data_IF_525598378483
#
_entry.id   IF_525598378483
#
_cell.length_a   1.000
_cell.length_b   1.000
_cell.length_c   1.000
_cell.angle_alpha   90.00
_cell.angle_beta   90.00
_cell.angle_gamma   90.00
#
_symmetry.space_group_name_H-M   'P 1'
#
loop_
_entity.id
_entity.type
_entity.pdbx_description
1 polymer ?
#
# COMPACT_ATOMS: atom_id res chain seq x y z
N UNK A 1 8.59 24.59 7.28
CA UNK A 1 8.15 24.21 6.30
C UNK A 1 8.25 23.05 5.76
N UNK A 2 8.08 21.77 5.89
CA UNK A 2 8.15 20.94 4.77
C UNK A 2 7.68 20.45 3.67
N UNK A 3 6.50 20.87 4.04
CA UNK A 3 6.09 21.09 2.34
C UNK A 3 4.67 22.08 2.41
N UNK A 4 4.15 22.31 1.31
CA UNK A 4 3.32 23.41 0.94
C UNK A 4 1.87 22.42 0.52
N UNK A 5 0.72 22.58 1.30
CA UNK A 5 -0.70 21.98 1.13
C UNK A 5 -0.49 21.70 -0.30
N UNK A 6 -1.35 20.48 -0.80
CA UNK A 6 -1.65 19.87 -2.16
C UNK A 6 -2.26 20.88 -3.25
N UNK A 7 -1.46 21.23 -4.15
CA UNK A 7 -2.19 21.91 -5.43
C UNK A 7 -3.06 21.18 -6.38
N UNK A 8 -3.37 21.91 -7.51
CA UNK A 8 -3.25 20.98 -9.13
C UNK A 8 -1.79 20.98 -9.66
N UNK A 9 -0.87 21.18 -9.08
CA UNK A 9 0.27 20.84 -10.12
C UNK A 9 1.25 20.22 -8.97
N UNK A 10 0.67 19.85 -8.09
CA UNK A 10 1.43 19.54 -6.44
C UNK A 10 1.40 18.30 -5.96
N UNK A 11 2.25 16.75 -6.11
CA UNK A 11 1.94 16.21 -5.77
C UNK A 11 2.28 15.88 -4.28
N UNK A 12 1.08 15.00 -3.45
CA UNK A 12 1.77 14.79 -1.96
C UNK A 12 2.71 14.20 -2.09
N UNK A 13 3.29 14.67 -0.75
CA UNK A 13 4.65 14.15 -0.18
C UNK A 13 3.99 13.36 1.10
N UNK A 14 4.85 12.24 0.74
CA UNK A 14 4.80 11.03 1.57
C UNK A 14 6.37 11.12 2.10
N UNK A 15 6.64 11.04 4.02
CA UNK A 15 8.23 11.31 3.80
C UNK A 15 8.09 10.09 5.06
N UNK A 16 8.88 8.85 5.27
CA UNK A 16 9.25 7.94 6.46
C UNK A 16 11.08 8.14 6.31
N UNK A 17 11.04 8.18 7.81
CA UNK A 17 12.57 8.23 8.24
C UNK A 17 12.41 6.89 9.07
N UNK A 18 13.48 6.29 8.94
CA UNK A 18 14.16 5.19 9.43
C UNK A 18 15.67 4.74 9.96
N UNK A 19 15.70 4.46 10.50
CA UNK A 19 17.03 4.00 11.10
C UNK A 19 18.05 3.27 11.11
N UNK A 20 19.08 3.59 10.14
CA UNK A 20 19.92 2.14 9.49
C UNK A 20 19.95 1.07 10.38
N UNK A 21 20.40 1.51 11.46
CA UNK A 21 20.76 0.00 12.26
C UNK A 21 19.80 -0.79 12.91
N UNK A 22 18.59 -0.14 12.88
CA UNK A 22 17.03 -1.04 13.27
C UNK A 22 17.08 -1.89 12.09
N UNK A 23 17.09 -1.54 10.53
CA UNK A 23 17.01 -2.07 9.11
C UNK A 23 18.06 -3.05 8.93
N UNK A 24 19.06 -2.57 9.60
CA UNK A 24 20.59 -3.76 9.84
C UNK A 24 20.13 -4.66 10.39
N UNK A 25 19.52 -4.50 11.28
CA UNK A 25 19.02 -5.96 12.63
C UNK A 25 18.38 -6.66 12.20
N UNK A 26 17.25 -5.80 11.33
CA UNK A 26 15.86 -7.08 10.85
C UNK A 26 14.83 -7.75 11.69
N UNK A 27 14.57 -7.08 12.39
CA UNK A 27 13.57 -7.66 13.56
C UNK A 27 12.49 -6.91 13.21
N UNK A 28 11.79 -8.02 12.66
CA UNK A 28 10.70 -7.81 12.51
C UNK A 28 9.24 -7.68 13.37
N UNK A 29 8.15 -6.77 12.92
CA UNK A 29 8.36 -5.57 12.26
C UNK A 29 9.27 -4.63 12.14
N UNK A 30 9.66 -3.97 11.64
CA UNK A 30 10.33 -2.70 11.73
C UNK A 30 10.00 -1.51 11.91
N UNK A 31 10.56 -0.48 12.33
CA UNK A 31 10.04 0.74 13.01
C UNK A 31 10.65 1.97 12.17
N UNK A 32 9.82 3.03 12.23
CA UNK A 32 10.16 4.44 11.46
C UNK A 32 10.26 4.87 12.68
N UNK A 33 11.23 5.96 12.92
CA UNK A 33 11.47 7.43 13.35
C UNK A 33 10.38 8.15 13.18
N UNK A 34 9.84 8.46 11.86
CA UNK A 34 9.00 9.70 11.83
C UNK A 34 7.98 8.97 10.30
N UNK A 35 6.90 9.40 10.42
CA UNK A 35 6.08 9.31 9.45
C UNK A 35 5.49 10.48 8.83
N UNK A 36 5.21 11.60 7.94
CA UNK A 36 4.57 12.01 7.45
C UNK A 36 3.93 11.86 6.24
N UNK A 37 2.28 12.36 5.94
CA UNK A 37 1.99 12.60 4.39
C UNK A 37 0.87 13.75 5.43
N UNK A 38 0.09 13.67 3.42
CA UNK A 38 -0.68 14.70 3.79
C UNK A 38 -2.42 14.80 4.46
N UNK A 39 -2.28 13.64 4.89
CA UNK A 39 -3.10 12.65 5.66
C UNK A 39 -3.20 13.12 7.19
N UNK A 40 -2.17 13.51 7.51
CA UNK A 40 -1.20 14.13 8.73
C UNK A 40 -1.32 15.32 9.22
N UNK A 41 -1.63 16.05 8.17
CA UNK A 41 -1.51 17.65 7.85
C UNK A 41 -2.44 18.61 9.15
N UNK A 42 -3.30 17.91 9.05
CA UNK A 42 -4.81 18.68 9.88
C UNK A 42 -4.41 19.04 11.40
N UNK A 43 -3.53 16.80 11.94
CA UNK A 43 -3.63 16.72 12.99
C UNK A 43 -2.25 17.39 13.59
N UNK A 44 -1.22 17.34 12.72
CA UNK A 44 -0.16 18.15 13.13
C UNK A 44 -0.26 19.91 13.01
N UNK A 45 -0.94 20.56 12.46
CA UNK A 45 -1.59 21.64 12.49
C UNK A 45 -1.96 21.69 13.90
N UNK A 46 -2.99 20.96 14.54
CA UNK A 46 -3.28 21.32 15.83
C UNK A 46 -3.11 20.68 17.08
N UNK A 47 -1.56 20.28 16.85
CA UNK A 47 -0.14 19.96 17.99
C UNK A 47 0.00 18.82 18.18
N UNK A 48 -0.65 17.84 17.36
CA UNK A 48 -0.66 16.64 17.12
C UNK A 48 1.41 16.35 16.96
N UNK A 49 2.03 15.18 17.62
CA UNK A 49 3.09 14.67 17.66
C UNK A 49 3.45 13.64 16.70
N UNK A 50 4.61 13.45 15.78
CA UNK A 50 5.04 12.49 14.81
C UNK A 50 5.53 11.75 16.20
N UNK A 51 5.47 9.72 16.02
CA UNK A 51 5.97 9.32 17.13
C UNK A 51 6.65 8.03 16.07
N UNK A 52 7.57 7.20 16.61
CA UNK A 52 7.99 5.99 16.11
C UNK A 52 7.18 4.94 16.50
N UNK A 53 7.12 4.17 15.24
CA UNK A 53 5.78 3.13 15.47
C UNK A 53 6.63 1.86 15.02
N UNK A 54 6.33 0.53 15.23
CA UNK A 54 6.59 -0.49 14.38
C UNK A 54 5.46 -0.92 13.24
N UNK A 55 5.50 -1.08 12.05
CA UNK A 55 4.87 -0.77 11.11
C UNK A 55 4.98 -1.83 9.70
N UNK A 56 4.30 -3.25 9.61
CA UNK A 56 4.33 -3.98 8.58
C UNK A 56 4.73 -3.79 7.44
N UNK A 57 4.22 -2.15 6.91
CA UNK A 57 4.02 -1.96 5.41
C UNK A 57 5.85 -1.32 5.76
N UNK A 58 6.28 -0.87 6.42
CA UNK A 58 8.46 -1.09 6.37
C UNK A 58 8.24 -1.61 5.66
N UNK A 59 8.70 -3.01 6.03
CA UNK A 59 8.91 -4.32 5.10
C UNK A 59 8.45 -4.25 3.63
N UNK A 60 7.24 -3.93 3.58
CA UNK A 60 6.75 -3.68 1.95
C UNK A 60 7.10 -2.62 0.96
N UNK A 61 7.30 -1.12 1.90
CA UNK A 61 8.16 -0.22 1.18
C UNK A 61 9.66 -0.46 0.56
N UNK A 62 10.51 -1.55 1.58
CA UNK A 62 11.97 -1.50 1.62
C UNK A 62 12.22 -2.90 0.60
N UNK A 63 11.10 -3.64 0.08
CA UNK A 63 11.24 -4.53 -0.82
C UNK A 63 11.43 -3.67 -2.26
N UNK A 64 10.54 -3.35 -2.38
CA UNK A 64 9.89 -2.12 -3.29
C UNK A 64 11.03 -1.14 -3.55
N UNK A 65 11.58 -0.49 -2.74
CA UNK A 65 12.33 0.60 -2.62
C UNK A 65 13.62 -0.19 -3.05
N UNK A 66 14.29 -1.55 -3.14
CA UNK A 66 15.49 -1.85 -3.18
C UNK A 66 15.56 -1.87 -5.13
N UNK A 67 14.34 -2.08 -5.55
CA UNK A 67 14.33 -2.02 -6.83
C UNK A 67 14.07 -0.84 -7.70
N UNK A 68 13.48 0.34 -7.23
CA UNK A 68 12.56 1.21 -7.40
C UNK A 68 12.67 2.28 -6.76
N UNK A 69 14.19 3.33 -6.68
CA UNK A 69 14.75 4.14 -5.85
C UNK A 69 15.67 5.17 -7.02
N UNK A 70 16.22 6.66 -6.27
CA UNK A 70 17.04 7.02 -6.88
C UNK A 70 17.40 8.05 -5.64
N UNK A 71 18.30 7.55 -5.49
CA UNK A 71 19.65 8.18 -4.63
C UNK A 71 19.51 9.66 -4.82
N UNK A 72 19.40 10.46 -3.35
CA UNK A 72 19.28 11.75 -3.60
C UNK A 72 20.53 11.99 -2.91
N UNK A 73 21.04 11.28 -1.68
CA UNK A 73 22.15 11.35 -0.81
C UNK A 73 22.78 9.49 -0.16
N UNK A 74 23.82 9.67 -0.23
CA UNK A 74 24.65 8.48 0.51
C UNK A 74 24.48 7.24 -0.52
N UNK A 75 24.96 6.17 -0.06
CA UNK A 75 24.87 4.85 -0.86
C UNK A 75 23.13 4.47 -1.54
N UNK A 76 23.23 3.31 -2.31
CA UNK A 76 22.34 2.99 -3.28
C UNK A 76 21.98 1.67 -1.58
N UNK A 77 20.22 1.78 -1.48
CA UNK A 77 19.88 1.26 -0.49
C UNK A 77 20.37 -0.19 -0.74
N UNK A 78 20.49 -0.70 -2.08
CA UNK A 78 20.94 -2.29 -1.94
C UNK A 78 21.92 -2.36 -1.34
N UNK A 79 23.14 -1.31 -1.11
CA UNK A 79 24.40 -1.60 -0.73
C UNK A 79 25.02 -2.08 0.65
N UNK A 80 23.56 -1.41 1.40
CA UNK A 80 23.53 -1.54 2.85
C UNK A 80 22.78 -2.06 3.62
N UNK A 81 21.21 -2.18 2.73
CA UNK A 81 19.91 -3.20 3.68
C UNK A 81 19.54 -4.20 3.30
N UNK A 82 19.90 -4.77 3.94
CA UNK A 82 19.25 -6.50 4.26
C UNK A 82 18.29 -6.53 3.01
N UNK A 83 18.18 -7.54 2.16
CA UNK A 83 16.92 -7.98 1.39
C UNK A 83 15.61 -8.62 2.43
N UNK A 84 14.24 -8.13 2.29
CA UNK A 84 13.40 -8.05 2.38
C UNK A 84 13.19 -9.85 1.90
N UNK A 85 13.28 -10.63 2.86
CA UNK A 85 12.67 -12.11 2.20
C UNK A 85 11.26 -12.76 1.55
N UNK A 86 10.81 -13.19 1.07
CA UNK A 86 9.63 -13.90 0.47
C UNK A 86 8.85 -14.05 1.55
N UNK A 87 9.33 -14.50 2.28
CA UNK A 87 8.39 -15.15 3.95
C UNK A 87 8.28 -13.68 4.66
N UNK A 88 8.99 -12.70 5.04
CA UNK A 88 8.57 -11.24 5.51
C UNK A 88 7.79 -10.70 4.76
N UNK A 89 7.79 -10.28 3.15
CA UNK A 89 7.24 -9.98 2.46
C UNK A 89 5.96 -10.40 2.60
N UNK A 90 5.43 -11.91 2.60
CA UNK A 90 4.23 -12.42 3.05
C UNK A 90 3.41 -12.06 4.16
N UNK A 91 4.59 -12.24 5.37
CA UNK A 91 4.19 -11.71 6.74
C UNK A 91 3.44 -10.31 6.72
N UNK A 92 4.53 -9.07 6.15
CA UNK A 92 3.78 -7.75 6.51
C UNK A 92 2.28 -7.66 5.35
N UNK A 93 2.06 -8.58 4.57
CA UNK A 93 0.86 -8.71 4.06
C UNK A 93 0.07 -9.40 5.06
N UNK A 94 0.03 -10.29 5.19
CA UNK A 94 -1.09 -10.76 6.35
C UNK A 94 -1.30 -10.17 7.36
N UNK A 95 -0.24 -9.13 7.85
CA UNK A 95 -0.64 -8.54 9.26
C UNK A 95 -1.53 -6.98 8.50
N UNK A 96 -0.84 -6.57 7.32
CA UNK A 96 -1.60 -5.38 6.72
C UNK A 96 -3.33 -5.53 6.30
N UNK A 97 -3.14 -6.93 5.98
CA UNK A 97 -4.83 -7.06 5.37
C UNK A 97 -5.76 -6.92 5.90
N UNK A 98 -5.97 -7.00 7.42
CA UNK A 98 -7.07 -7.71 8.07
C UNK A 98 -7.79 -6.01 8.20
N UNK A 99 -6.53 -4.74 8.75
CA UNK A 99 -7.29 -3.53 8.79
C UNK A 99 -7.57 -2.99 7.64
N UNK A 100 -7.10 -3.17 6.20
CA UNK A 100 -7.65 -2.84 4.93
C UNK A 100 -8.93 -3.36 4.17
N UNK A 101 -9.43 -4.33 4.89
CA UNK A 101 -10.82 -5.08 4.79
C UNK A 101 -11.75 -4.49 5.67
N UNK A 102 -11.33 -4.42 7.14
CA UNK A 102 -12.25 -4.06 7.80
C UNK A 102 -12.61 -2.13 8.17
N UNK A 103 -11.55 -1.28 7.29
CA UNK A 103 -11.75 -0.35 7.25
C UNK A 103 -12.21 0.55 5.41
N UNK A 104 -12.12 -0.34 4.62
CA UNK A 104 -11.69 -0.47 3.18
C UNK A 104 -12.76 0.85 2.55
N UNK A 105 -14.20 0.77 3.72
CA UNK A 105 -14.91 2.13 2.97
C UNK A 105 -15.36 3.36 4.11
N UNK A 106 -13.69 3.23 4.91
CA UNK A 106 -13.87 4.25 5.87
C UNK A 106 -13.25 5.13 4.96
N UNK A 107 -13.52 6.77 5.63
CA UNK A 107 -13.02 7.79 5.39
C UNK A 107 -12.48 8.53 4.13
N UNK A 108 -13.57 8.13 3.03
CA UNK A 108 -13.42 8.50 1.65
C UNK A 108 -12.41 7.98 1.20
N UNK A 109 -11.55 6.84 1.17
CA UNK A 109 -10.34 6.66 0.70
C UNK A 109 -10.90 5.13 0.06
N UNK A 110 -11.87 4.34 -0.55
CA UNK A 110 -12.18 3.51 -0.86
C UNK A 110 -11.26 2.82 -2.13
N UNK A 111 -11.08 4.21 -2.89
CA UNK A 111 -9.91 3.92 -3.98
C UNK A 111 -8.46 3.44 -3.88
N UNK A 112 -8.65 4.09 -2.77
CA UNK A 112 -7.47 3.53 -2.51
C UNK A 112 -6.91 1.75 -1.69
N UNK A 113 -7.54 2.22 -1.08
CA UNK A 113 -7.92 0.81 0.06
C UNK A 113 -8.52 -0.64 -0.78
N UNK A 114 -9.21 -0.38 -2.04
CA UNK A 114 -9.32 -1.29 -2.93
C UNK A 114 -8.04 -1.51 -4.17
N UNK A 115 -7.22 -0.94 -4.16
CA UNK A 115 -5.82 -0.33 -5.55
C UNK A 115 -5.30 -1.04 -4.26
N UNK A 116 -5.10 -0.99 -2.49
CA UNK A 116 -4.22 -1.68 -1.86
C UNK A 116 -4.48 -3.28 -1.99
N UNK A 117 -5.55 -3.82 -2.25
CA UNK A 117 -5.85 -4.81 -1.97
C UNK A 117 -5.63 -5.71 -3.35
N UNK A 118 -5.65 -4.73 -4.56
CA UNK A 118 -5.36 -5.45 -5.33
C UNK A 118 -3.54 -5.63 -6.04
N UNK A 119 -3.01 -4.78 -4.96
CA UNK A 119 -1.56 -5.03 -4.80
C UNK A 119 -1.08 -5.96 -3.93
N UNK A 120 -2.01 -6.35 -3.10
CA UNK A 120 -1.53 -7.21 -2.12
C UNK A 120 -1.84 -8.69 -2.86
N UNK A 121 -2.63 -9.00 -3.37
CA UNK A 121 -3.15 -10.02 -4.65
C UNK A 121 -2.02 -10.35 -5.34
N UNK A 122 -2.19 -8.97 -6.63
CA UNK A 122 -0.93 -9.14 -7.05
C UNK A 122 0.58 -9.89 -6.33
N UNK A 123 0.82 -9.13 -5.50
CA UNK A 123 2.18 -9.14 -4.94
C UNK A 123 2.83 -10.92 -4.15
N UNK A 124 1.12 -11.36 -3.60
CA UNK A 124 1.61 -12.42 -2.95
C UNK A 124 1.55 -13.81 -4.31
N UNK A 125 0.73 -13.65 -5.28
CA UNK A 125 0.92 -14.38 -6.61
C UNK A 125 2.18 -14.12 -7.60
N UNK A 126 2.44 -13.11 -7.77
CA UNK A 126 3.60 -12.73 -8.83
C UNK A 126 4.84 -12.76 -7.38
N UNK A 127 5.06 -12.65 -6.38
CA UNK A 127 6.20 -12.52 -5.41
C UNK A 127 6.52 -11.51 -5.45
N UNK A 128 6.32 -10.23 -5.98
CA UNK A 128 6.38 -8.90 -6.87
C UNK A 128 5.98 -7.47 -5.99
N UNK A 129 6.26 -6.60 -5.97
CA UNK A 129 5.57 -5.51 -5.40
C UNK A 129 5.32 -4.21 -6.69
N UNK A 130 4.40 -4.25 -7.55
CA UNK A 130 3.64 -3.56 -8.55
C UNK A 130 3.35 -2.18 -8.19
N UNK A 131 3.30 -0.74 -9.05
CA UNK A 131 2.48 0.34 -8.39
C UNK A 131 0.95 -0.44 -8.62
N UNK A 132 0.03 0.20 -7.76
CA UNK A 132 -1.48 0.20 -7.64
C UNK A 132 -2.50 -0.03 -8.60
N UNK A 133 -1.78 0.63 -9.45
CA UNK A 133 -2.63 0.65 -10.61
C UNK A 133 -2.05 -0.03 -11.66
N UNK A 134 -1.12 -0.45 -11.47
CA UNK A 134 -0.29 -1.53 -12.40
C UNK A 134 -1.13 -3.50 -12.46
N UNK A 135 -0.92 -3.50 -10.12
CA UNK A 135 -1.62 -4.57 -9.94
C UNK A 135 -3.34 -4.79 -9.99
N UNK A 136 -4.02 -3.36 -10.28
CA UNK A 136 -5.14 -3.75 -10.33
C UNK A 136 -5.45 -3.96 -12.03
N UNK A 137 -4.62 -3.08 -12.96
CA UNK A 137 -4.61 -3.73 -14.29
C UNK A 137 -4.73 -5.48 -14.46
N UNK A 138 -3.65 -5.75 -13.63
CA UNK A 138 -3.48 -7.58 -13.93
C UNK A 138 -4.78 -7.90 -12.92
N UNK A 139 -5.30 -7.44 -12.06
CA UNK A 139 -6.20 -8.00 -11.67
C UNK A 139 -7.98 -8.04 -12.56
N UNK A 140 -8.16 -7.15 -13.64
CA UNK A 140 -8.91 -6.44 -14.33
C UNK A 140 -9.40 -7.41 -14.90
N UNK A 141 -8.71 -8.82 -15.85
CA UNK A 141 -9.06 -9.33 -16.46
C UNK A 141 -9.56 -10.52 -15.76
N UNK A 142 -9.25 -10.97 -14.66
CA UNK A 142 -10.00 -11.99 -13.49
C UNK A 142 -11.58 -11.54 -13.15
N UNK A 143 -11.99 -10.35 -13.63
CA UNK A 143 -13.37 -9.98 -13.04
C UNK A 143 -14.03 -10.02 -14.22
N UNK A 144 -15.57 -9.94 -13.41
CA UNK A 144 -16.93 -9.64 -14.77
C UNK A 144 -16.70 -8.37 -14.76
N UNK A 145 -17.70 -8.35 -16.38
CA UNK A 145 -17.57 -7.16 -17.11
C UNK A 145 -17.94 -5.88 -16.47
N UNK A 146 -18.70 -5.95 -15.80
CA UNK A 146 -19.33 -4.64 -14.69
C UNK A 146 -18.29 -4.43 -13.63
N UNK A 147 -18.11 -5.19 -13.04
CA UNK A 147 -16.83 -4.93 -12.36
C UNK A 147 -15.37 -4.74 -12.68
N UNK A 148 -14.72 -4.63 -13.75
CA UNK A 148 -14.04 -4.44 -14.44
C UNK A 148 -14.21 -2.62 -14.63
N UNK A 149 -15.19 -2.36 -15.18
CA UNK A 149 -16.10 -0.93 -15.37
C UNK A 149 -15.02 -0.29 -14.28
N UNK A 150 -16.10 -0.52 -13.51
CA UNK A 150 -15.54 -0.18 -11.70
C UNK A 150 -14.17 0.38 -12.01
N UNK A 151 -13.62 -1.06 -11.98
CA UNK A 151 -11.89 -0.97 -11.60
C UNK A 151 -11.52 -0.65 -12.39
N UNK A 152 -11.39 0.10 -13.56
CA UNK A 152 -11.17 0.93 -14.69
C UNK A 152 -11.27 2.54 -14.20
N UNK A 153 -12.32 2.94 -13.88
CA UNK A 153 -13.28 3.99 -12.94
C UNK A 153 -11.77 4.50 -11.72
N UNK A 154 -11.72 3.40 -10.91
CA UNK A 154 -10.68 3.53 -9.83
C UNK A 154 -9.03 4.02 -10.16
N UNK A 155 -8.62 3.37 -11.38
CA UNK A 155 -7.41 2.97 -11.83
C UNK A 155 -7.20 4.63 -12.57
N UNK A 156 -8.40 5.48 -13.39
CA UNK A 156 -8.32 6.51 -14.16
C UNK A 156 -7.96 7.64 -12.89
N UNK A 157 -9.34 7.61 -11.97
CA UNK A 157 -9.23 8.18 -10.96
C UNK A 157 -7.59 8.54 -10.18
N UNK A 158 -7.11 7.50 -9.80
CA UNK A 158 -6.01 7.53 -9.07
C UNK A 158 -4.57 8.19 -9.82
N UNK A 159 -5.06 7.97 -11.04
CA UNK A 159 -3.70 9.03 -12.08
C UNK A 159 -4.16 9.87 -12.53
N UNK A 160 -5.51 10.47 -12.09
CA UNK A 160 -5.66 11.99 -12.34
C UNK A 160 -6.46 11.85 -13.31
N UNK A 161 -6.98 10.94 -14.27
CA UNK A 161 -6.81 10.84 -15.45
C UNK A 161 -9.02 11.58 -15.96
N UNK A 162 -9.38 11.37 -14.32
CA UNK A 162 -10.37 11.79 -14.28
C UNK A 162 -10.84 12.10 -12.49
N UNK A 163 -11.84 13.48 -12.84
CA UNK A 163 -11.65 14.52 -11.54
C UNK A 163 -12.32 13.24 -10.15
N UNK A 164 -12.17 13.74 -9.33
CA UNK A 164 -12.25 12.54 -8.18
C UNK A 164 -13.70 12.15 -7.65
N UNK A 165 -14.59 10.91 -7.15
CA UNK A 165 -15.07 10.51 -7.61
C UNK A 165 -16.19 10.59 -5.96
N UNK A 166 -17.29 10.06 -6.02
CA UNK A 166 -18.18 9.97 -4.92
C UNK A 166 -18.28 8.72 -5.13
N UNK A 167 -17.47 7.70 -4.37
CA UNK A 167 -17.65 6.34 -4.23
C UNK A 167 -18.51 5.80 -3.01
N UNK A 168 -18.90 6.55 -2.15
CA UNK A 168 -19.53 6.32 -0.91
C UNK A 168 -21.14 6.20 -1.61
N UNK A 169 -21.61 6.50 -2.65
CA UNK A 169 -22.90 6.45 -3.38
C UNK A 169 -22.59 5.38 -4.13
N UNK A 170 -21.92 4.83 -4.48
CA UNK A 170 -21.59 3.43 -5.24
C UNK A 170 -20.82 2.61 -4.73
N UNK A 171 -21.14 2.39 -3.41
CA UNK A 171 -20.28 1.43 -2.50
C UNK A 171 -21.18 0.17 -2.69
N UNK A 172 -22.23 -0.29 -3.40
CA UNK A 172 -22.92 -1.29 -4.00
C UNK A 172 -22.06 -1.59 -5.08
N UNK A 173 -21.41 -1.08 -6.09
CA UNK A 173 -20.26 -1.43 -7.06
C UNK A 173 -19.17 -1.93 -6.63
N UNK A 174 -18.32 -1.10 -5.62
CA UNK A 174 -17.38 -1.56 -5.02
C UNK A 174 -17.36 -3.03 -3.89
N UNK A 175 -17.94 -3.21 -3.27
CA UNK A 175 -18.33 -4.33 -2.59
C UNK A 175 -18.10 -5.63 -3.75
N UNK A 176 -18.34 -5.80 -4.48
CA UNK A 176 -18.39 -7.00 -5.11
C UNK A 176 -16.83 -7.61 -5.69
N UNK A 177 -16.46 -6.08 -5.62
CA UNK A 177 -14.46 -6.40 -6.05
C UNK A 177 -13.89 -6.59 -4.70
N UNK A 178 -14.44 -6.07 -4.25
CA UNK A 178 -13.65 -6.24 -2.38
C UNK A 178 -13.70 -7.68 -1.89
N UNK A 179 -14.98 -8.06 -1.99
CA UNK A 179 -15.54 -9.68 -1.79
C UNK A 179 -14.51 -10.41 -3.28
N UNK A 180 -14.52 -9.90 -4.33
CA UNK A 180 -13.74 -10.98 -4.86
C UNK A 180 -12.19 -10.97 -4.30
N UNK A 181 -11.66 -9.82 -4.05
CA UNK A 181 -9.86 -9.64 -4.17
C UNK A 181 -9.77 -10.33 -2.75
N UNK A 182 -10.86 -10.09 -1.49
CA UNK A 182 -10.37 -11.02 -0.12
C UNK A 182 -10.89 -12.35 0.06
N UNK A 183 -11.81 -13.27 -0.98
CA UNK A 183 -11.55 -14.37 -1.13
C UNK A 183 -10.13 -14.56 -2.08
N UNK A 184 -9.62 -14.26 -3.02
CA UNK A 184 -8.32 -14.83 -3.59
C UNK A 184 -7.30 -14.54 -2.89
N UNK A 185 -7.48 -13.55 -2.37
CA UNK A 185 -5.79 -12.80 -0.35
C UNK A 185 -6.24 -14.33 0.09
N UNK A 186 -7.14 -14.29 0.72
CA UNK A 186 -7.51 -15.65 1.92
C UNK A 186 -7.04 -16.69 1.28
N UNK A 187 -7.34 -17.24 0.02
CA UNK A 187 -6.67 -18.19 -0.61
C UNK A 187 -5.64 -18.68 -0.76
N UNK A 188 -4.79 -17.26 -1.24
CA UNK A 188 -3.33 -17.17 -1.17
C UNK A 188 -2.74 -17.54 0.39
N UNK A 189 -3.07 -17.02 1.34
CA UNK A 189 -2.89 -17.11 2.34
C UNK A 189 -2.67 -18.37 3.37
N UNK A 190 -4.10 -19.41 2.87
CA UNK A 190 -4.09 -20.54 3.13
C UNK A 190 -3.12 -21.66 1.92
N UNK A 191 -3.00 -21.36 1.56
CA UNK A 191 -2.07 -22.14 0.48
C UNK A 191 -1.12 -22.26 1.34
N UNK A 192 -0.16 -20.77 1.29
CA UNK A 192 0.95 -20.53 2.03
C UNK A 192 1.27 -21.39 3.75
N UNK A 193 0.08 -21.29 4.34
CA UNK A 193 0.08 -22.22 5.63
C UNK A 193 0.15 -23.45 5.60
N UNK A 194 -0.26 -23.87 4.35
CA UNK A 194 -0.55 -25.70 4.18
C UNK A 194 0.91 -26.27 3.25
N UNK A 195 1.48 -25.43 3.03
CA UNK A 195 2.80 -25.69 2.74
C UNK A 195 4.03 -25.29 3.98
N UNK A 196 3.95 -25.19 5.09
CA UNK A 196 4.64 -24.45 6.05
C UNK A 196 4.90 -25.85 6.96
N UNK A 197 3.62 -26.35 7.09
CA UNK A 197 3.33 -27.12 8.00
C UNK A 197 3.01 -29.12 7.33
#
# INVERSE_FOLDING_TARGET
KISQPVGELQRPLEVTILLKDEIQAGNYPLSYEMQFGEWLREELKEGGTLSSQKDPDISILLRKARFHHTVLFGPALDQWAPEISDQELWQAMSDTYPEIVAHWDEDTDERNQILALCRIYFSLVMKDIASKDNAARWVMPQLPPEQKFVLQRLIQEYRGEIGKQNWQEEHYALQPIVNFLSSKIEEQFEQKRNLIT
#
